data_IF_206094660131
#
_entry.id   IF_206094660131
#
_cell.length_a   1.000
_cell.length_b   1.000
_cell.length_c   1.000
_cell.angle_alpha   90.00
_cell.angle_beta   90.00
_cell.angle_gamma   90.00
#
_symmetry.space_group_name_H-M   'P 1'
#
loop_
_entity.id
_entity.type
_entity.pdbx_description
1 polymer ?
#
# COMPACT_ATOMS: atom_id res chain seq x y z
N UNK A 1 -45.24 12.28 -52.88
CA UNK A 1 -45.69 13.22 -51.41
C UNK A 1 -45.03 12.51 -50.19
N UNK A 2 -44.66 12.74 -49.30
CA UNK A 2 -44.18 12.42 -48.16
C UNK A 2 -43.93 11.05 -47.66
N UNK A 3 -42.54 10.73 -47.34
CA UNK A 3 -42.20 9.90 -46.93
C UNK A 3 -42.44 10.08 -45.56
N UNK A 4 -43.45 9.80 -44.38
CA UNK A 4 -43.22 9.72 -43.33
C UNK A 4 -41.61 8.96 -42.26
N UNK A 5 -41.17 10.13 -41.91
CA UNK A 5 -40.04 9.67 -40.79
C UNK A 5 -40.90 9.44 -39.60
N UNK A 6 -40.66 8.41 -38.67
CA UNK A 6 -40.91 7.77 -37.43
C UNK A 6 -39.98 7.69 -36.81
N UNK A 7 -38.65 8.70 -36.23
CA UNK A 7 -38.27 8.40 -34.94
C UNK A 7 -38.91 8.17 -34.12
N UNK A 8 -38.83 6.33 -33.51
CA UNK A 8 -38.90 6.25 -32.27
C UNK A 8 -37.36 6.79 -31.25
N UNK A 9 -38.29 7.34 -30.51
CA UNK A 9 -37.88 7.73 -29.59
C UNK A 9 -36.93 6.95 -28.25
N UNK A 10 -35.72 6.58 -28.17
CA UNK A 10 -34.60 5.73 -27.25
C UNK A 10 -34.82 6.50 -25.83
N UNK A 11 -35.51 5.60 -25.09
CA UNK A 11 -35.66 5.75 -23.90
C UNK A 11 -34.11 5.64 -23.42
N UNK A 12 -33.45 6.07 -21.91
CA UNK A 12 -32.17 5.93 -21.35
C UNK A 12 -32.36 5.00 -20.59
N UNK A 13 -32.51 3.76 -20.96
CA UNK A 13 -32.12 2.79 -20.01
C UNK A 13 -31.22 1.68 -20.93
N UNK A 14 -29.84 2.20 -21.63
CA UNK A 14 -28.87 1.46 -21.59
C UNK A 14 -28.77 0.11 -21.09
N UNK A 15 -29.02 -1.01 -21.65
CA UNK A 15 -28.58 -1.83 -21.40
C UNK A 15 -27.11 -1.68 -21.13
N UNK A 16 -26.44 -1.29 -20.47
CA UNK A 16 -24.84 -1.27 -20.35
C UNK A 16 -24.84 -3.00 -20.38
N UNK A 17 -23.97 -3.77 -21.15
CA UNK A 17 -23.78 -5.37 -21.57
C UNK A 17 -23.03 -5.48 -20.02
N UNK A 18 -23.54 -5.83 -19.14
CA UNK A 18 -23.31 -6.33 -17.47
C UNK A 18 -22.23 -7.65 -17.47
N UNK A 19 -22.23 -8.23 -19.21
CA UNK A 19 -21.90 -9.58 -18.99
C UNK A 19 -20.02 -8.83 -19.29
N UNK A 20 -19.90 -7.81 -19.84
CA UNK A 20 -18.65 -6.93 -20.08
C UNK A 20 -17.90 -6.57 -18.84
N UNK A 21 -18.85 -6.09 -18.10
CA UNK A 21 -18.51 -5.47 -16.90
C UNK A 21 -17.90 -6.64 -15.93
N UNK A 22 -18.54 -7.64 -15.63
CA UNK A 22 -18.09 -8.38 -14.85
C UNK A 22 -16.58 -9.33 -15.28
N UNK A 23 -17.08 -9.29 -16.46
CA UNK A 23 -14.71 -9.81 -17.31
C UNK A 23 -14.11 -8.40 -16.79
N UNK A 24 -14.92 -7.61 -17.29
CA UNK A 24 -13.51 -6.39 -16.37
C UNK A 24 -13.41 -6.35 -15.57
N UNK A 25 -14.13 -6.73 -14.52
CA UNK A 25 -13.76 -6.58 -12.72
C UNK A 25 -13.05 -8.42 -12.30
N UNK A 26 -13.29 -9.25 -13.59
CA UNK A 26 -12.38 -10.76 -12.69
C UNK A 26 -11.00 -10.26 -13.62
N UNK A 27 -10.57 -9.98 -15.11
CA UNK A 27 -9.76 -9.48 -15.14
C UNK A 27 -8.74 -8.61 -14.49
N UNK A 28 -9.38 -7.46 -13.53
CA UNK A 28 -8.49 -6.83 -13.10
C UNK A 28 -8.14 -7.10 -11.60
N UNK A 29 -9.62 -8.89 -11.17
CA UNK A 29 -8.90 -8.93 -9.82
C UNK A 29 -7.96 -10.01 -9.66
N UNK A 30 -7.76 -11.24 -11.52
CA UNK A 30 -6.53 -11.35 -11.56
C UNK A 30 -5.32 -10.89 -11.97
N UNK A 31 -5.37 -9.35 -12.16
CA UNK A 31 -4.38 -8.98 -12.63
C UNK A 31 -3.54 -9.01 -11.11
N UNK A 32 -1.66 -8.86 -11.02
CA UNK A 32 -0.66 -8.91 -10.42
C UNK A 32 -0.76 -7.83 -10.12
N UNK A 33 -1.11 -6.91 -8.85
CA UNK A 33 -0.53 -5.69 -8.18
C UNK A 33 1.14 -5.33 -8.63
N UNK A 34 1.23 -4.01 -8.15
CA UNK A 34 2.17 -3.63 -8.59
C UNK A 34 3.28 -3.95 -7.64
N UNK A 35 4.56 -4.44 -7.97
CA UNK A 35 5.88 -4.15 -6.85
C UNK A 35 6.86 -3.63 -6.63
N UNK A 36 7.49 -2.82 -6.03
CA UNK A 36 8.63 -1.70 -6.13
C UNK A 36 10.04 -2.60 -5.64
N UNK A 37 10.92 -2.79 -5.46
CA UNK A 37 11.93 -2.89 -4.86
C UNK A 37 13.01 -1.29 -4.92
N UNK A 38 13.25 -0.66 -4.03
CA UNK A 38 14.23 0.09 -3.80
C UNK A 38 15.74 -0.14 -3.68
N UNK A 39 16.74 0.23 -4.49
CA UNK A 39 18.04 -0.15 -4.30
C UNK A 39 18.44 1.04 -4.39
N UNK A 40 20.21 1.24 -4.28
CA UNK A 40 21.00 2.29 -3.84
C UNK A 40 22.18 2.34 -2.36
N UNK A 41 22.84 2.80 -2.62
CA UNK A 41 24.37 2.94 -1.58
C UNK A 41 23.81 3.15 -0.15
N UNK A 42 24.29 2.51 1.02
CA UNK A 42 23.97 2.68 2.54
C UNK A 42 23.52 4.40 2.76
N UNK A 43 22.53 4.47 3.49
CA UNK A 43 22.66 5.78 3.81
C UNK A 43 22.08 7.00 2.91
N UNK A 44 21.28 6.57 1.31
CA UNK A 44 21.04 7.24 0.49
C UNK A 44 19.75 7.72 0.75
N UNK A 45 19.05 6.76 1.59
CA UNK A 45 17.36 7.53 1.70
C UNK A 45 16.60 6.70 1.58
N UNK A 46 16.95 5.31 1.13
CA UNK A 46 15.74 4.16 0.55
C UNK A 46 14.84 3.78 1.63
N UNK A 47 14.90 3.99 2.82
CA UNK A 47 13.80 3.06 3.26
C UNK A 47 12.70 4.75 3.57
N UNK A 48 13.03 6.19 4.04
CA UNK A 48 12.73 6.96 3.41
C UNK A 48 11.81 6.91 2.41
N UNK A 49 11.92 7.09 1.00
CA UNK A 49 11.51 6.56 -0.20
C UNK A 49 10.36 6.01 -0.07
N UNK A 50 10.96 4.60 0.48
CA UNK A 50 10.59 3.12 0.57
C UNK A 50 8.71 3.26 1.27
N UNK A 51 8.92 4.02 2.34
CA UNK A 51 8.03 4.25 3.08
C UNK A 51 7.06 5.29 2.66
N UNK A 52 7.54 6.35 2.30
CA UNK A 52 6.45 7.23 1.64
C UNK A 52 5.75 7.07 0.52
N UNK A 53 6.45 6.29 -0.48
CA UNK A 53 5.99 5.30 -2.06
C UNK A 53 4.90 4.54 -1.17
N UNK A 54 5.03 3.89 -0.45
CA UNK A 54 4.02 2.74 0.09
C UNK A 54 2.94 3.29 0.69
N UNK A 55 3.25 4.27 1.08
CA UNK A 55 1.55 4.84 1.67
C UNK A 55 0.83 5.43 0.63
N UNK A 56 1.51 6.42 -0.07
CA UNK A 56 1.34 6.88 -1.35
C UNK A 56 0.49 6.21 -2.43
N UNK A 57 1.25 5.08 -2.76
CA UNK A 57 0.65 3.87 -3.42
C UNK A 57 -0.28 2.89 -3.04
N UNK A 58 -0.65 2.57 -1.72
CA UNK A 58 -0.86 2.05 -0.82
C UNK A 58 -0.45 0.73 -1.03
N UNK A 59 0.77 0.26 -1.09
CA UNK A 59 1.44 -0.82 -0.60
C UNK A 59 1.61 -1.40 0.49
N UNK A 60 2.67 -2.51 0.82
CA UNK A 60 3.12 -2.85 1.93
C UNK A 60 4.44 -2.46 1.48
N UNK A 61 5.22 -1.97 3.17
CA UNK A 61 6.19 -1.69 2.99
C UNK A 61 6.80 -2.56 3.92
N UNK A 62 8.12 -3.06 3.25
CA UNK A 62 8.99 -4.54 3.20
C UNK A 62 10.31 -3.61 3.62
N UNK A 63 10.52 -3.70 5.06
CA UNK A 63 11.81 -2.97 5.31
C UNK A 63 12.16 -3.68 6.93
N UNK A 64 13.20 -4.29 7.02
CA UNK A 64 13.60 -5.19 8.35
C UNK A 64 13.39 -4.07 9.58
N UNK A 65 13.66 -2.94 9.95
CA UNK A 65 13.51 -2.24 11.01
C UNK A 65 12.17 -2.45 11.32
N UNK A 66 11.07 -2.09 10.34
CA UNK A 66 9.93 -1.49 11.11
C UNK A 66 8.99 -3.61 10.34
N UNK A 67 9.24 -4.39 10.33
CA UNK A 67 9.25 -5.58 10.53
C UNK A 67 9.30 -6.12 11.68
N UNK A 68 10.82 -5.84 12.62
CA UNK A 68 11.28 -6.51 14.00
C UNK A 68 10.38 -5.32 14.84
N UNK A 69 10.44 -4.31 14.46
CA UNK A 69 9.62 -3.70 15.73
C UNK A 69 7.98 -3.79 15.24
N UNK A 70 7.51 -4.10 14.55
CA UNK A 70 6.36 -4.82 14.44
C UNK A 70 5.80 -6.22 15.09
N UNK A 71 6.74 -6.84 15.14
CA UNK A 71 6.96 -8.42 15.70
C UNK A 71 7.42 -8.30 17.42
N UNK A 72 8.37 -7.74 17.53
CA UNK A 72 8.32 -6.59 18.90
C UNK A 72 7.20 -6.19 19.65
N UNK A 73 6.39 -5.43 19.21
CA UNK A 73 4.86 -4.51 19.47
C UNK A 73 4.17 -5.67 20.11
N UNK A 74 3.76 -6.38 18.64
CA UNK A 74 2.66 -7.77 18.82
C UNK A 74 3.13 -8.56 20.00
N UNK A 75 4.37 -8.81 20.42
CA UNK A 75 4.82 -9.80 21.41
C UNK A 75 5.00 -11.27 20.52
N UNK A 76 4.70 -11.16 19.31
CA UNK A 76 5.06 -12.24 19.05
C UNK A 76 6.01 -13.54 19.38
N UNK A 77 6.14 -14.53 19.06
CA UNK A 77 7.64 -15.69 19.30
C UNK A 77 8.96 -14.84 18.86
N UNK A 78 8.93 -15.07 17.92
CA UNK A 78 9.62 -14.30 17.30
C UNK A 78 10.41 -12.92 17.65
N UNK A 79 9.77 -12.08 18.04
CA UNK A 79 9.40 -10.74 18.52
C UNK A 79 9.96 -10.86 20.02
N UNK A 80 9.71 -12.26 20.58
CA UNK A 80 10.58 -12.22 22.30
C UNK A 80 11.49 -12.48 22.07
N UNK A 81 12.11 -13.47 21.16
CA UNK A 81 13.17 -14.20 21.24
C UNK A 81 14.01 -13.18 20.62
N UNK A 82 13.76 -12.00 19.53
CA UNK A 82 14.71 -10.82 19.24
C UNK A 82 14.63 -10.23 20.57
N UNK A 83 13.53 -9.49 20.98
CA UNK A 83 14.10 -8.81 22.58
C UNK A 83 14.57 -9.52 23.65
N UNK A 84 15.10 -10.52 23.97
CA UNK A 84 15.87 -11.24 24.73
C UNK A 84 17.37 -11.29 23.96
N UNK A 85 17.50 -11.35 22.35
CA UNK A 85 19.10 -11.13 21.81
C UNK A 85 18.90 -9.94 22.32
N UNK A 86 18.48 -8.68 21.94
CA UNK A 86 18.70 -7.27 22.22
C UNK A 86 19.44 -7.14 23.42
N UNK A 87 18.40 -7.47 24.58
CA UNK A 87 19.01 -7.53 26.23
C UNK A 87 20.32 -7.41 26.30
N UNK A 88 20.49 -8.93 25.67
CA UNK A 88 21.93 -8.89 26.17
C UNK A 88 22.94 -8.45 25.29
N UNK A 89 22.01 -7.41 24.80
CA UNK A 89 23.56 -7.02 23.89
C UNK A 89 23.85 -7.12 21.98
N UNK A 90 22.87 -8.28 21.97
CA UNK A 90 22.96 -8.85 20.76
C UNK A 90 22.84 -8.39 19.57
N UNK A 91 23.19 -8.97 18.44
CA UNK A 91 22.44 -8.17 17.11
C UNK A 91 21.03 -9.34 16.54
N UNK A 92 20.53 -8.84 15.82
CA UNK A 92 19.43 -9.57 15.28
C UNK A 92 19.93 -10.65 14.10
N UNK A 93 19.86 -12.11 14.51
CA UNK A 93 20.61 -12.92 13.70
C UNK A 93 19.95 -13.01 11.69
N UNK A 94 20.62 -12.71 10.92
CA UNK A 94 20.39 -12.53 9.90
C UNK A 94 19.40 -13.40 9.36
N UNK A 95 19.81 -14.66 10.04
CA UNK A 95 18.75 -15.41 8.89
C UNK A 95 16.80 -15.72 9.65
N UNK A 96 17.03 -14.86 10.90
CA UNK A 96 15.97 -14.78 11.45
C UNK A 96 14.73 -13.83 10.61
N UNK A 97 16.01 -12.50 10.67
CA UNK A 97 15.56 -11.50 9.19
C UNK A 97 14.97 -11.80 8.14
N UNK A 98 16.06 -12.79 7.51
CA UNK A 98 15.14 -13.39 6.17
C UNK A 98 14.44 -14.14 6.74
N UNK A 99 13.75 -14.57 7.05
CA UNK A 99 12.78 -15.65 7.81
C UNK A 99 11.40 -14.57 7.51
N UNK A 100 11.66 -13.87 8.28
CA UNK A 100 10.20 -12.96 8.61
C UNK A 100 10.51 -12.01 7.68
N UNK A 101 11.44 -11.59 6.49
CA UNK A 101 10.99 -10.81 5.33
C UNK A 101 10.29 -12.11 4.05
N UNK A 102 10.66 -12.94 4.34
CA UNK A 102 10.27 -14.30 3.00
C UNK A 102 8.54 -14.81 3.87
N UNK A 103 8.39 -14.90 5.02
CA UNK A 103 7.04 -15.05 5.52
C UNK A 103 6.05 -13.46 5.32
N UNK A 104 6.90 -12.30 5.55
CA UNK A 104 5.91 -11.56 5.00
C UNK A 104 5.89 -10.78 3.36
N UNK A 105 6.75 -11.44 2.90
CA UNK A 105 6.40 -11.19 1.34
C UNK A 105 5.09 -12.30 0.59
N UNK A 106 4.97 -13.56 2.10
CA UNK A 106 4.34 -14.52 1.36
C UNK A 106 2.81 -14.53 1.83
N UNK A 107 2.52 -13.01 2.47
CA UNK A 107 1.14 -12.54 3.49
C UNK A 107 0.09 -12.33 2.42
N UNK A 108 -0.90 -12.81 2.69
CA UNK A 108 -2.26 -12.65 1.98
C UNK A 108 -2.19 -10.82 1.26
N UNK A 109 -2.40 -10.25 1.87
CA UNK A 109 -2.77 -8.78 1.58
C UNK A 109 -1.87 -8.33 0.60
N UNK A 110 -0.45 -8.97 0.79
CA UNK A 110 0.71 -8.60 -0.59
C UNK A 110 0.10 -8.99 -1.77
N UNK A 111 -0.68 -10.40 -2.24
CA UNK A 111 -1.37 -10.51 -3.40
C UNK A 111 -2.40 -9.56 -3.88
N UNK A 112 -2.82 -8.73 -3.00
CA UNK A 112 -3.76 -7.50 -3.41
C UNK A 112 -3.22 -6.30 -3.55
N UNK A 113 -2.35 -5.83 -2.53
CA UNK A 113 -1.30 -4.40 -2.23
C UNK A 113 -0.16 -4.56 -3.12
N UNK A 114 0.10 -5.60 -3.48
CA UNK A 114 2.05 -5.63 -3.65
C UNK A 114 2.70 -5.18 -2.57
N UNK A 115 4.10 -4.79 -2.89
CA UNK A 115 5.04 -4.52 -1.86
C UNK A 115 5.61 -3.40 -2.57
N UNK A 116 6.23 -2.77 -1.10
CA UNK A 116 7.85 -1.88 -1.21
C UNK A 116 8.90 -2.48 -1.12
N UNK A 117 9.78 -3.11 -1.45
CA UNK A 117 11.26 -3.99 -0.52
C UNK A 117 12.16 -3.03 -1.25
N UNK A 118 12.64 -2.18 0.33
CA UNK A 118 13.79 -1.70 0.85
C UNK A 118 15.17 -2.34 1.42
N UNK A 119 14.95 -3.43 2.21
CA UNK A 119 15.73 -4.27 3.02
C UNK A 119 16.79 -5.13 2.48
N UNK A 120 16.63 -5.58 1.10
CA UNK A 120 17.32 -6.38 0.51
C UNK A 120 17.89 -6.18 -0.80
N UNK A 121 18.78 -6.44 -1.23
CA UNK A 121 19.87 -7.52 -0.44
C UNK A 121 20.72 -6.98 0.61
N UNK A 122 21.18 -7.66 1.48
CA UNK A 122 21.88 -7.65 2.50
C UNK A 122 23.10 -7.23 1.99
N UNK A 123 23.61 -6.20 2.90
CA UNK A 123 25.17 -5.97 2.58
C UNK A 123 26.48 -7.18 3.19
N UNK A 124 25.38 -7.57 4.12
CA UNK A 124 26.80 -9.16 4.52
C UNK A 124 26.09 -10.17 4.18
N UNK A 125 27.07 -11.21 3.80
CA UNK A 125 27.01 -12.46 3.33
C UNK A 125 27.01 -13.39 4.39
N UNK A 126 26.30 -13.53 5.78
CA UNK A 126 26.61 -14.25 6.44
C UNK A 126 25.91 -15.15 6.69
N UNK A 127 24.58 -14.92 6.15
CA UNK A 127 23.50 -16.00 5.72
C UNK A 127 23.39 -16.89 4.26
N UNK A 128 23.53 -15.59 3.55
CA UNK A 128 23.22 -15.91 2.09
C UNK A 128 24.41 -15.18 1.01
N UNK A 129 25.02 -15.72 0.15
CA UNK A 129 25.90 -14.90 -0.88
C UNK A 129 24.60 -13.65 -1.28
N UNK A 130 25.34 -12.84 -2.05
CA UNK A 130 24.53 -11.52 -2.40
C UNK A 130 23.95 -11.88 -4.01
N UNK A 131 24.49 -12.69 -4.85
CA UNK A 131 24.47 -13.26 -5.83
C UNK A 131 22.96 -14.43 -5.65
N UNK A 132 22.83 -15.19 -4.58
CA UNK A 132 22.15 -15.87 -4.29
C UNK A 132 20.77 -15.25 -3.75
N UNK A 133 20.83 -14.14 -3.26
CA UNK A 133 19.73 -13.10 -2.54
C UNK A 133 19.49 -12.37 -3.91
N UNK A 134 20.01 -11.80 -4.82
CA UNK A 134 19.86 -11.25 -5.79
C UNK A 134 18.37 -12.33 -6.55
N UNK A 135 18.96 -13.72 -6.86
CA UNK A 135 18.44 -14.82 -7.35
C UNK A 135 16.96 -14.75 -6.31
N UNK A 136 17.19 -14.67 -5.04
CA UNK A 136 16.07 -14.96 -4.63
C UNK A 136 14.60 -13.82 -4.78
N UNK A 137 15.32 -12.67 -5.32
CA UNK A 137 14.37 -11.34 -5.57
C UNK A 137 13.46 -11.83 -6.73
N UNK A 138 14.83 -12.08 -7.80
CA UNK A 138 13.78 -12.28 -9.03
C UNK A 138 13.01 -13.15 -8.86
N UNK A 139 13.28 -14.81 -8.33
CA UNK A 139 12.02 -15.64 -8.40
C UNK A 139 11.46 -15.71 -6.84
N UNK A 140 10.74 -14.60 -6.28
CA UNK A 140 10.03 -14.36 -5.67
C UNK A 140 8.62 -14.49 -6.29
N UNK A 141 7.38 -15.37 -5.64
CA UNK A 141 6.55 -15.56 -5.99
C UNK A 141 5.33 -14.32 -7.12
N UNK A 142 5.57 -13.24 -6.60
CA UNK A 142 5.84 -12.01 -7.05
C UNK A 142 7.05 -11.17 -7.04
N UNK A 143 7.54 -11.39 -8.44
CA UNK A 143 8.27 -10.91 -9.09
C UNK A 143 8.61 -8.84 -8.48
N UNK A 144 9.60 -8.37 -8.16
CA UNK A 144 9.82 -6.52 -8.07
C UNK A 144 9.30 -6.38 -9.70
N UNK A 145 8.16 -5.55 -10.33
CA UNK A 145 7.94 -4.62 -11.57
C UNK A 145 8.68 -3.56 -11.68
N UNK A 146 8.83 -3.15 -11.07
CA UNK A 146 9.92 -2.06 -10.92
C UNK A 146 10.84 -1.91 -9.83
N UNK A 147 12.41 -1.07 -10.58
CA UNK A 147 13.77 -0.94 -10.04
C UNK A 147 13.65 0.29 -9.90
N UNK A 148 13.66 0.68 -8.71
CA UNK A 148 14.07 2.48 -8.38
C UNK A 148 15.78 2.08 -7.96
N UNK A 149 16.46 2.64 -8.55
CA UNK A 149 17.80 2.97 -8.49
C UNK A 149 17.67 4.56 -7.26
N UNK A 150 18.33 4.64 -6.28
CA UNK A 150 19.07 6.18 -6.33
C UNK A 150 20.34 6.21 -5.98
N UNK A 151 20.77 7.02 -7.26
CA UNK A 151 22.55 7.56 -7.49
C UNK A 151 22.66 8.60 -6.60
N UNK A 152 23.83 8.21 -5.86
CA UNK A 152 24.37 9.46 -5.06
C UNK A 152 26.19 9.53 -5.01
N UNK A 153 27.17 10.51 -5.01
CA UNK A 153 28.46 10.49 -5.05
C UNK A 153 28.33 9.89 -3.59
N UNK A 154 29.90 9.50 -3.39
CA UNK A 154 30.09 9.06 -1.83
C UNK A 154 30.66 9.75 -1.32
N UNK A 155 31.42 11.43 -1.20
CA UNK A 155 31.48 12.14 -0.74
C UNK A 155 30.38 12.28 0.15
N UNK A 156 29.31 13.14 -0.97
CA UNK A 156 28.32 13.74 -0.54
C UNK A 156 27.20 12.77 0.46
N UNK A 157 27.27 11.36 0.32
CA UNK A 157 26.35 10.25 1.15
C UNK A 157 27.46 10.29 2.72
N UNK A 158 28.91 10.22 2.38
CA UNK A 158 29.38 10.32 3.91
C UNK A 158 29.54 11.75 4.87
N UNK A 159 29.12 12.87 3.48
CA UNK A 159 29.13 13.91 4.41
C UNK A 159 27.39 14.36 4.94
N UNK A 160 26.33 13.41 4.20
CA UNK A 160 24.96 13.59 4.59
C UNK A 160 24.58 12.38 5.77
N UNK A 161 25.35 11.27 6.17
CA UNK A 161 25.51 10.99 7.38
C UNK A 161 26.36 11.20 8.46
N UNK A 162 27.48 11.50 8.18
CA UNK A 162 28.32 12.48 9.31
C UNK A 162 27.40 13.35 9.79
N UNK A 163 26.33 14.25 8.85
CA UNK A 163 25.36 15.09 9.61
C UNK A 163 24.40 14.25 10.04
N UNK A 164 23.84 13.21 10.38
CA UNK A 164 22.74 12.58 10.92
C UNK A 164 23.08 12.44 12.29
N UNK A 165 22.31 13.36 13.06
CA UNK A 165 21.99 12.51 14.72
C UNK A 165 20.75 11.82 14.80
N UNK A 166 20.47 11.03 15.84
CA UNK A 166 19.40 10.13 16.50
C UNK A 166 18.91 10.96 17.55
N UNK A 167 17.80 10.97 18.07
CA UNK A 167 17.02 10.77 19.11
C UNK A 167 16.89 9.72 20.01
N UNK A 168 17.73 9.63 21.18
CA UNK A 168 17.38 8.22 21.67
C UNK A 168 16.26 7.92 22.28
N UNK A 169 15.12 8.75 22.50
CA UNK A 169 13.78 8.08 23.01
C UNK A 169 13.13 7.63 21.79
N UNK A 170 13.07 8.58 21.00
CA UNK A 170 12.12 8.14 19.64
C UNK A 170 12.75 7.31 18.29
N UNK A 171 14.58 7.18 18.35
CA UNK A 171 14.86 6.85 16.88
C UNK A 171 14.67 7.55 15.54
N UNK A 172 13.90 8.63 15.69
CA UNK A 172 13.97 9.92 14.76
C UNK A 172 15.53 10.29 14.43
N UNK A 173 15.90 9.84 13.23
CA UNK A 173 16.95 10.59 12.57
C UNK A 173 16.65 12.33 12.09
N UNK A 174 17.76 13.24 12.71
CA UNK A 174 17.50 14.17 12.34
C UNK A 174 19.00 15.11 11.10
N UNK A 175 18.95 15.29 10.34
CA UNK A 175 20.11 16.23 9.03
C UNK A 175 20.71 17.25 10.07
N UNK A 176 21.38 17.51 9.78
CA UNK A 176 22.72 18.50 9.98
C UNK A 176 21.73 19.81 9.72
N UNK A 177 21.04 20.08 8.61
CA UNK A 177 20.02 21.33 8.88
C UNK A 177 19.12 21.66 9.89
N UNK A 178 18.38 20.50 10.44
CA UNK A 178 17.70 20.83 11.39
C UNK A 178 18.27 21.57 12.71
N UNK A 179 19.41 20.63 13.16
CA UNK A 179 20.55 20.59 14.33
C UNK A 179 20.90 21.87 14.32
N UNK A 180 21.69 22.29 13.12
CA UNK A 180 22.30 23.27 13.56
C UNK A 180 22.33 24.43 13.05
N UNK A 181 20.87 24.88 13.68
CA UNK A 181 20.16 26.21 13.30
C UNK A 181 20.62 27.23 14.39
N UNK A 182 22.04 26.82 14.89
CA UNK A 182 22.35 27.73 15.82
C UNK A 182 23.61 28.50 15.04
N UNK A 183 24.10 28.54 13.88
CA UNK A 183 24.70 29.25 12.65
C UNK A 183 23.65 30.18 11.99
N UNK A 184 22.15 30.16 11.92
CA UNK A 184 21.03 30.89 11.18
C UNK A 184 21.27 32.02 12.44
N UNK A 185 21.42 31.84 13.76
CA UNK A 185 20.94 33.22 14.44
C UNK A 185 22.60 33.69 15.51
N UNK A 186 23.43 33.05 14.88
CA UNK A 186 24.34 33.80 15.29
C UNK A 186 24.94 35.03 14.30
N UNK A 187 24.84 36.44 14.62
CA UNK A 187 25.36 37.82 13.47
C UNK A 187 26.58 37.11 13.14
N UNK A 188 26.79 37.38 11.58
CA UNK A 188 28.47 36.89 11.60
C UNK A 188 29.04 38.39 11.90
N UNK A 189 29.89 38.42 12.56
CA UNK A 189 30.89 39.77 12.61
C UNK A 189 30.86 40.29 12.11
N UNK A 190 30.55 41.18 11.57
CA UNK A 190 30.92 42.65 11.06
C UNK A 190 32.11 42.78 11.02
N UNK A 191 32.70 42.52 9.73
CA UNK A 191 34.19 42.97 9.67
C UNK A 191 34.44 44.29 9.52
N UNK A 192 35.54 44.77 10.78
CA UNK A 192 36.01 45.94 11.85
C UNK A 192 35.99 47.15 11.20
N UNK A 193 34.27 47.47 11.66
CA UNK A 193 33.97 49.04 11.41
C UNK A 193 32.69 49.74 12.54
N UNK A 194 33.60 50.27 12.98
CA UNK A 194 33.01 51.21 14.47
C UNK A 194 31.31 50.58 14.66
N UNK A 195 30.49 50.39 15.08
CA UNK A 195 29.13 51.01 15.64
C UNK A 195 28.68 50.30 17.45
N UNK A 196 28.84 51.11 17.87
CA UNK A 196 28.33 51.41 19.36
C UNK A 196 27.60 50.56 20.33
N UNK A 197 28.24 49.40 21.66
CA UNK A 197 27.75 48.78 22.25
C UNK A 197 26.14 49.34 22.75
N UNK A 198 25.07 48.76 22.66
CA UNK A 198 23.29 48.81 23.42
C UNK A 198 22.80 48.25 23.33
N UNK A 199 22.70 46.96 22.13
CA UNK A 199 21.43 46.16 21.97
C UNK A 199 21.55 44.86 21.54
N UNK A 200 22.66 44.16 22.43
CA UNK A 200 22.78 42.95 22.92
C UNK A 200 22.22 42.22 23.60
N UNK A 201 21.78 42.89 24.88
CA UNK A 201 20.89 42.41 25.95
C UNK A 201 19.69 42.04 26.18
N UNK A 202 18.71 43.06 24.74
CA UNK A 202 17.81 42.91 25.08
C UNK A 202 16.95 41.83 24.16
N UNK A 203 17.14 41.10 22.88
CA UNK A 203 17.39 40.13 21.94
C UNK A 203 17.15 38.65 22.31
N UNK A 204 18.06 38.35 23.61
CA UNK A 204 18.60 37.36 24.11
C UNK A 204 17.52 37.28 25.33
N UNK A 205 16.58 37.17 25.38
CA UNK A 205 15.86 37.63 26.77
C UNK A 205 14.20 37.54 25.88
N UNK A 206 13.85 37.63 24.78
CA UNK A 206 12.67 37.71 23.99
C UNK A 206 12.40 36.00 23.16
N UNK A 207 13.36 35.38 23.19
CA UNK A 207 13.65 34.68 22.60
C UNK A 207 13.43 33.30 23.38
N UNK A 208 13.55 33.90 24.50
CA UNK A 208 13.52 32.52 25.75
C UNK A 208 12.39 32.48 25.98
N UNK A 209 11.22 33.46 25.77
CA UNK A 209 10.05 33.35 26.04
C UNK A 209 8.32 32.78 25.43
N UNK A 210 9.39 32.37 24.20
CA UNK A 210 8.39 31.44 23.17
C UNK A 210 7.95 30.05 23.61
N UNK A 211 7.02 29.55 23.95
CA UNK A 211 7.12 27.89 24.44
C UNK A 211 7.75 26.46 23.82
N UNK A 212 7.02 27.35 22.34
CA UNK A 212 8.00 26.20 21.53
C UNK A 212 9.42 26.29 21.11
N UNK A 213 10.26 26.96 21.58
CA UNK A 213 11.43 27.44 21.09
C UNK A 213 12.37 26.70 21.90
N UNK A 214 12.04 26.73 23.64
CA UNK A 214 12.63 26.41 24.62
C UNK A 214 12.56 25.12 24.45
N UNK A 215 11.47 24.40 23.41
CA UNK A 215 10.88 22.88 23.78
C UNK A 215 11.96 22.07 22.62
N UNK A 216 12.79 22.70 21.71
CA UNK A 216 13.07 22.82 20.38
C UNK A 216 14.54 22.22 20.22
N UNK A 217 14.81 23.42 21.55
CA UNK A 217 16.20 23.19 22.02
C UNK A 217 16.65 22.23 22.68
N UNK A 218 15.59 21.95 24.22
CA UNK A 218 16.16 20.80 24.87
C UNK A 218 15.80 18.99 23.76
N UNK A 219 15.49 19.18 22.88
CA UNK A 219 15.19 17.88 21.91
C UNK A 219 16.95 17.46 21.26
N UNK A 220 17.28 19.16 20.84
CA UNK A 220 18.66 19.02 20.37
C UNK A 220 19.92 18.95 21.12
N UNK A 221 19.88 19.20 22.36
CA UNK A 221 20.85 18.88 23.20
C UNK A 221 20.96 17.45 23.59
N UNK A 222 19.67 16.44 23.53
CA UNK A 222 19.95 15.14 23.61
C UNK A 222 20.40 14.17 22.55
N UNK A 223 20.00 14.80 21.57
CA UNK A 223 20.56 14.10 19.45
C UNK A 223 22.29 13.30 20.39
N UNK A 224 22.15 12.43 19.87
CA UNK A 224 23.77 11.60 19.54
C UNK A 224 23.74 11.49 18.12
N UNK A 225 25.37 10.66 18.39
CA UNK A 225 25.73 10.25 16.96
C UNK A 225 25.82 8.67 17.01
N UNK A 226 25.50 8.29 15.78
CA UNK A 226 25.62 7.06 15.20
C UNK A 226 26.71 6.30 15.16
N UNK A 227 27.64 5.70 15.93
CA UNK A 227 29.02 5.23 15.60
C UNK A 227 29.22 4.73 13.92
N UNK A 228 27.75 3.75 13.49
CA UNK A 228 27.86 3.56 12.39
C UNK A 228 28.22 4.98 11.00
N UNK A 229 27.65 6.22 11.48
CA UNK A 229 27.76 7.12 10.61
C UNK A 229 28.82 7.98 10.97
N UNK A 230 29.67 7.59 11.51
CA UNK A 230 30.82 8.33 11.52
C UNK A 230 31.72 8.03 10.37
N UNK A 231 31.86 9.32 10.06
CA UNK A 231 32.82 9.12 8.36
C UNK A 231 33.61 8.35 7.95
N UNK A 232 34.49 7.68 8.60
CA UNK A 232 35.54 6.50 8.48
C UNK A 232 34.78 5.07 8.30
N UNK A 233 33.64 4.99 9.40
CA UNK A 233 32.86 3.74 9.15
C UNK A 233 31.55 3.71 8.23
N UNK A 234 30.88 4.93 8.02
CA UNK A 234 30.29 4.84 6.81
C UNK A 234 31.15 4.81 5.45
N UNK A 235 31.88 5.39 5.40
CA UNK A 235 33.31 5.41 4.54
C UNK A 235 32.93 3.69 3.91
N UNK A 236 33.39 3.02 4.94
CA UNK A 236 34.09 1.44 5.09
C UNK A 236 32.66 1.02 4.66
N UNK A 237 31.61 0.87 5.12
CA UNK A 237 30.47 0.53 4.78
C UNK A 237 30.32 0.64 2.98
N UNK A 238 30.36 1.67 2.45
CA UNK A 238 29.92 1.97 1.10
C UNK A 238 30.77 1.53 0.25
N UNK A 239 32.07 1.48 0.90
CA UNK A 239 33.51 0.90 -0.03
C UNK A 239 33.16 -0.73 0.08
N UNK A 240 32.57 -1.10 0.86
CA UNK A 240 31.98 -2.43 1.05
C UNK A 240 31.00 -3.13 0.10
N UNK A 241 29.64 -2.31 0.24
CA UNK A 241 28.98 -2.13 -1.19
C UNK A 241 29.45 -1.77 -2.13
N UNK A 242 30.35 -1.41 -2.74
CA UNK A 242 31.27 -1.46 -3.73
C UNK A 242 31.56 -2.25 -4.43
N UNK A 243 32.18 -3.00 -3.71
CA UNK A 243 33.06 -4.13 -3.94
C UNK A 243 32.23 -5.62 -3.99
N UNK A 244 31.20 -5.66 -3.38
CA UNK A 244 29.75 -6.75 -3.43
C UNK A 244 28.89 -6.82 -4.11
N UNK A 245 28.24 -5.38 -3.66
CA UNK A 245 26.68 -5.78 -4.22
C UNK A 245 26.98 -4.74 -5.52
N UNK A 246 27.35 -4.00 -5.33
CA UNK A 246 27.07 -2.98 -6.78
C UNK A 246 27.02 -3.27 -8.36
N UNK A 247 28.59 -4.41 -8.88
CA UNK A 247 28.61 -4.82 -9.82
C UNK A 247 26.87 -5.54 -9.69
N UNK A 248 27.25 -6.35 -9.11
CA UNK A 248 26.40 -7.92 -9.02
C UNK A 248 24.64 -6.89 -9.35
N UNK A 249 24.25 -5.99 -8.30
CA UNK A 249 23.16 -5.04 -8.60
C UNK A 249 23.04 -4.40 -10.13
N UNK A 250 23.91 -4.00 -10.63
CA UNK A 250 24.17 -3.61 -12.06
C UNK A 250 23.67 -4.39 -13.09
N UNK A 251 24.04 -5.86 -12.67
CA UNK A 251 24.29 -6.83 -13.68
C UNK A 251 22.39 -7.17 -13.74
N UNK A 252 21.72 -6.80 -12.58
CA UNK A 252 20.37 -6.91 -11.80
C UNK A 252 19.91 -6.40 -12.84
N UNK A 253 19.91 -4.87 -12.90
CA UNK A 253 19.24 -3.49 -13.65
C UNK A 253 19.78 -3.92 -14.93
N UNK A 254 20.84 -4.23 -15.70
CA UNK A 254 20.65 -4.28 -16.96
C UNK A 254 20.00 -5.35 -17.69
N UNK A 255 19.57 -6.29 -16.73
CA UNK A 255 19.09 -7.25 -17.46
C UNK A 255 16.93 -7.16 -17.35
N UNK A 256 16.74 -6.41 -16.56
CA UNK A 256 15.48 -6.23 -15.93
C UNK A 256 15.42 -4.80 -17.26
N UNK A 257 13.99 -4.82 -17.47
CA UNK A 257 13.18 -3.99 -18.66
C UNK A 257 13.28 -2.43 -18.18
N UNK A 258 13.99 -1.49 -19.31
CA UNK A 258 14.21 -0.59 -19.13
C UNK A 258 13.23 0.62 -18.99
N UNK A 259 12.15 0.58 -19.66
CA UNK A 259 10.71 1.13 -18.95
C UNK A 259 10.17 1.46 -17.64
N UNK A 260 10.83 0.16 -16.52
CA UNK A 260 10.31 -0.32 -15.44
C UNK A 260 11.41 0.05 -14.31
N UNK A 261 12.54 0.73 -14.77
CA UNK A 261 13.86 0.98 -14.00
C UNK A 261 13.83 2.28 -14.20
N UNK A 262 13.73 2.96 -12.81
CA UNK A 262 13.72 4.50 -12.60
C UNK A 262 15.19 4.80 -11.74
N UNK A 263 16.03 5.79 -12.61
CA UNK A 263 17.16 5.91 -11.77
C UNK A 263 17.10 7.44 -11.11
N UNK A 264 17.34 8.11 -9.91
CA UNK A 264 16.99 9.05 -9.47
C UNK A 264 18.54 9.59 -8.63
N UNK A 265 18.12 10.87 -8.56
CA UNK A 265 19.46 11.40 -7.94
C UNK A 265 19.03 11.41 -6.67
N UNK A 266 19.86 11.49 -5.76
CA UNK A 266 19.69 10.89 -4.18
C UNK A 266 20.17 12.30 -3.35
N UNK A 267 20.95 13.27 -4.33
CA UNK A 267 20.94 14.75 -3.37
C UNK A 267 19.40 15.57 -3.21
N UNK A 268 18.66 15.11 -3.96
CA UNK A 268 17.19 15.93 -3.99
C UNK A 268 16.83 15.60 -2.35
N UNK A 269 15.72 16.29 -2.03
CA UNK A 269 14.92 16.05 -1.09
C UNK A 269 14.37 14.38 -1.21
N UNK A 270 13.67 13.96 -0.20
CA UNK A 270 12.83 12.80 -0.42
C UNK A 270 11.66 12.99 -0.77
N UNK A 271 11.00 14.50 -0.73
CA UNK A 271 9.90 15.09 -1.30
C UNK A 271 9.81 15.31 -2.84
N UNK A 272 10.95 15.12 -3.50
CA UNK A 272 11.28 15.39 -5.00
C UNK A 272 11.52 14.29 -5.39
N UNK A 273 12.39 13.46 -4.72
CA UNK A 273 12.49 11.96 -5.09
C UNK A 273 11.18 11.32 -5.29
N UNK A 274 10.25 11.34 -4.49
CA UNK A 274 8.89 10.94 -4.36
C UNK A 274 7.77 11.75 -5.54
N UNK A 275 7.82 13.35 -5.46
CA UNK A 275 7.08 13.41 -6.74
C UNK A 275 7.62 13.04 -8.29
N UNK A 276 8.85 12.93 -7.99
CA UNK A 276 9.70 12.63 -9.81
C UNK A 276 8.82 10.91 -9.76
N UNK A 277 9.22 9.89 -8.82
CA UNK A 277 8.73 8.38 -9.06
C UNK A 277 6.90 8.40 -9.17
N UNK A 278 5.97 9.39 -8.57
CA UNK A 278 4.45 9.41 -8.83
C UNK A 278 4.62 10.10 -10.30
N UNK A 279 5.19 10.97 -10.60
CA UNK A 279 5.02 11.53 -12.38
C UNK A 279 5.01 10.46 -13.11
N UNK A 280 6.42 9.63 -13.09
CA UNK A 280 6.93 8.53 -13.82
C UNK A 280 5.15 7.35 -13.95
N UNK A 281 5.08 6.66 -12.78
CA UNK A 281 3.91 5.91 -12.62
C UNK A 281 2.80 6.82 -12.88
N UNK A 282 2.25 7.69 -12.96
CA UNK A 282 1.21 8.36 -13.31
C UNK A 282 1.01 8.62 -15.35
N UNK A 283 2.40 8.68 -15.81
CA UNK A 283 2.43 8.53 -17.02
C UNK A 283 2.42 7.46 -17.95
N UNK A 284 2.67 6.39 -17.08
CA UNK A 284 2.14 5.20 -17.54
C UNK A 284 0.69 4.46 -17.36
N UNK A 285 -0.25 5.61 -17.16
CA UNK A 285 -1.25 4.76 -16.67
C UNK A 285 -1.90 4.38 -15.63
N UNK A 286 -0.69 3.53 -14.80
CA UNK A 286 -0.84 2.99 -13.95
C UNK A 286 -1.58 3.47 -12.69
N UNK A 287 -2.41 2.71 -12.09
CA UNK A 287 -3.29 3.13 -10.68
C UNK A 287 -2.75 2.35 -9.59
N UNK A 288 -3.06 3.09 -8.44
CA UNK A 288 -2.82 2.26 -7.46
C UNK A 288 -3.73 1.44 -7.03
N UNK A 289 -3.82 0.31 -5.92
CA UNK A 289 -4.81 -0.19 -5.57
C UNK A 289 -5.96 0.14 -5.13
N UNK A 290 -7.38 -0.34 -5.46
CA UNK A 290 -8.13 0.07 -4.47
C UNK A 290 -8.27 -0.57 -3.56
N UNK A 291 -8.35 0.31 -2.54
CA UNK A 291 -8.57 -0.21 -1.00
C UNK A 291 -10.01 -0.21 -0.49
N UNK A 292 -10.71 -1.53 -0.41
CA UNK A 292 -12.10 -1.19 0.75
C UNK A 292 -12.56 -0.53 1.70
N UNK A 293 -13.00 0.30 1.43
CA UNK A 293 -13.55 1.32 2.23
C UNK A 293 -14.55 1.29 3.14
N UNK A 294 -14.68 1.27 4.67
CA UNK A 294 -15.62 0.80 5.36
C UNK A 294 -16.66 2.07 5.28
N UNK A 295 -17.79 2.10 4.73
CA UNK A 295 -19.01 3.19 4.52
C UNK A 295 -19.36 3.62 6.21
N UNK A 296 -19.67 3.01 6.88
CA UNK A 296 -20.40 3.38 7.78
C UNK A 296 -19.15 3.76 8.85
N UNK A 297 -19.58 5.11 10.19
CA UNK A 297 -18.17 5.12 11.11
C UNK A 297 -19.10 4.23 12.27
N UNK A 298 -17.84 3.71 13.67
CA UNK A 298 -18.44 3.41 14.27
C UNK A 298 -19.87 4.52 15.25
N UNK A 299 -19.33 5.66 15.29
CA UNK A 299 -20.52 7.05 15.84
C UNK A 299 -21.14 6.81 15.23
N UNK A 300 -21.90 6.79 14.18
CA UNK A 300 -23.03 7.21 13.45
C UNK A 300 -23.93 5.88 13.75
N UNK A 301 -25.02 6.71 14.52
CA UNK A 301 -26.41 5.41 15.15
C UNK A 301 -27.43 5.68 13.69
N UNK A 302 -27.43 4.11 13.21
CA UNK A 302 -28.30 3.99 12.10
C UNK A 302 -29.84 3.73 12.72
N UNK A 303 -30.78 4.44 11.72
CA UNK A 303 -32.32 4.92 12.52
C UNK A 303 -32.67 3.09 12.10
N UNK A 304 -33.08 2.21 13.24
CA UNK A 304 -33.53 0.97 13.79
C UNK A 304 -34.51 0.70 12.74
N UNK A 305 -35.77 1.92 12.48
CA UNK A 305 -36.70 1.34 11.55
C UNK A 305 -36.50 2.35 10.17
N UNK A 306 -35.70 1.54 9.31
CA UNK A 306 -35.35 1.74 8.50
C UNK A 306 -35.61 0.40 7.28
N UNK A 307 -36.39 0.67 5.99
CA UNK A 307 -36.08 -0.63 5.55
C UNK A 307 -34.84 -0.94 5.01
N UNK A 308 -34.66 -1.98 4.66
CA UNK A 308 -32.80 -2.41 4.64
C UNK A 308 -32.71 -1.89 2.85
N UNK A 309 -33.95 -2.06 2.07
CA UNK A 309 -33.28 -1.37 0.94
C UNK A 309 -33.12 0.31 0.38
N UNK A 310 -34.07 0.93 1.77
CA UNK A 310 -33.76 2.06 2.10
C UNK A 310 -32.05 2.65 2.35
N UNK A 311 -31.92 1.32 3.41
CA UNK A 311 -30.75 1.60 4.27
C UNK A 311 -29.60 1.94 3.11
N UNK A 312 -29.99 0.77 2.40
CA UNK A 312 -28.83 1.17 1.40
C UNK A 312 -28.68 1.81 0.67
N UNK A 313 -29.45 2.42 -0.08
CA UNK A 313 -29.44 3.07 -0.85
C UNK A 313 -28.92 4.51 -0.19
N UNK A 314 -28.99 5.16 1.23
CA UNK A 314 -28.38 5.75 2.04
C UNK A 314 -26.82 5.62 2.19
N UNK A 315 -26.42 4.41 2.38
CA UNK A 315 -25.01 3.81 2.37
C UNK A 315 -24.29 4.00 1.24
N UNK A 316 -24.97 3.68 0.12
CA UNK A 316 -24.55 3.92 -1.37
C UNK A 316 -24.22 5.32 -1.91
N UNK A 317 -24.35 6.29 -1.29
CA UNK A 317 -24.40 7.69 -1.06
C UNK A 317 -22.82 8.15 -0.45
N UNK A 318 -22.77 7.61 0.81
CA UNK A 318 -21.79 7.60 2.01
C UNK A 318 -20.31 7.42 0.86
N UNK A 319 -19.32 8.13 1.29
CA UNK A 319 -18.00 8.30 1.19
C UNK A 319 -17.69 7.80 0.09
N UNK A 320 -18.10 8.43 -1.44
CA UNK A 320 -18.64 7.84 -2.62
C UNK A 320 -16.98 8.21 -3.12
N UNK A 321 -16.50 7.65 -4.14
CA UNK A 321 -15.09 7.81 -4.64
C UNK A 321 -14.91 9.12 -5.23
N UNK A 322 -15.89 9.80 -5.75
CA UNK A 322 -16.06 11.03 -6.50
C UNK A 322 -17.85 11.55 -5.88
N UNK A 323 -17.55 13.01 -6.11
CA UNK A 323 -18.85 13.83 -5.16
C UNK A 323 -19.73 13.56 -6.80
N UNK A 324 -21.29 12.31 -6.20
CA UNK A 324 -22.48 12.37 -7.14
C UNK A 324 -22.14 11.24 -7.44
N UNK A 325 -20.80 9.76 -7.62
CA UNK A 325 -21.06 9.08 -7.83
C UNK A 325 -21.11 7.90 -6.88
N UNK A 326 -22.54 7.51 -6.60
CA UNK A 326 -22.93 6.53 -5.80
C UNK A 326 -22.63 5.09 -5.98
N UNK A 327 -22.02 4.49 -4.90
CA UNK A 327 -21.82 2.70 -4.84
C UNK A 327 -22.94 2.21 -5.43
N UNK A 328 -22.32 1.52 -6.62
CA UNK A 328 -23.25 0.36 -7.45
C UNK A 328 -23.57 -0.83 -6.59
N UNK A 329 -24.68 -1.66 -6.57
CA UNK A 329 -24.71 -2.78 -6.20
C UNK A 329 -23.92 -4.02 -6.63
N UNK A 330 -23.37 -4.69 -5.77
CA UNK A 330 -22.51 -5.82 -6.10
C UNK A 330 -23.72 -6.85 -6.24
N UNK A 331 -23.09 -7.70 -7.19
CA UNK A 331 -23.59 -9.10 -7.48
C UNK A 331 -24.40 -10.27 -6.57
N UNK A 332 -23.19 -9.87 -5.19
CA UNK A 332 -23.63 -10.40 -4.00
C UNK A 332 -24.60 -10.34 -3.26
N UNK A 333 -25.21 -8.93 -3.42
CA UNK A 333 -26.70 -8.17 -3.03
C UNK A 333 -26.43 -8.35 -1.47
N UNK A 334 -27.09 -9.10 -0.27
CA UNK A 334 -27.31 -9.28 0.62
C UNK A 334 -26.17 -10.08 1.31
N UNK A 335 -25.46 -10.86 0.43
CA UNK A 335 -24.77 -12.03 1.35
C UNK A 335 -23.70 -11.55 1.13
N UNK A 336 -22.77 -12.20 2.42
CA UNK A 336 -21.52 -11.82 2.42
C UNK A 336 -20.54 -12.54 1.46
N UNK A 337 -20.03 -12.20 1.15
CA UNK A 337 -18.83 -12.73 0.23
C UNK A 337 -17.39 -13.56 0.71
N UNK A 338 -17.23 -13.11 1.95
CA UNK A 338 -16.44 -14.23 3.06
C UNK A 338 -17.15 -15.19 3.50
N UNK A 339 -18.24 -15.09 4.03
CA UNK A 339 -18.70 -16.34 4.36
C UNK A 339 -19.17 -17.42 3.43
N UNK A 340 -19.71 -16.58 2.27
CA UNK A 340 -20.09 -17.74 1.04
C UNK A 340 -18.72 -18.44 0.38
N UNK A 341 -18.15 -17.72 0.44
CA UNK A 341 -16.23 -18.70 -0.05
C UNK A 341 -16.16 -20.20 0.89
N UNK A 342 -15.81 -19.39 2.51
CA UNK A 342 -16.30 -20.39 3.16
C UNK A 342 -17.17 -21.11 3.15
N UNK A 343 -18.33 -21.60 2.83
CA UNK A 343 -19.31 -22.46 2.36
C UNK A 343 -20.51 -21.93 2.96
N UNK A 344 -20.50 -20.38 3.55
CA UNK A 344 -21.85 -20.28 4.22
C UNK A 344 -22.72 -19.12 3.84
N UNK A 345 -23.61 -19.64 3.67
CA UNK A 345 -24.58 -18.58 3.14
C UNK A 345 -24.96 -17.90 4.09
N UNK A 346 -24.12 -16.73 4.52
CA UNK A 346 -24.78 -15.42 5.88
C UNK A 346 -25.01 -14.55 5.25
N UNK A 347 -26.07 -13.44 5.83
CA UNK A 347 -26.28 -11.98 4.86
C UNK A 347 -25.62 -11.28 6.09
N UNK A 348 -25.04 -10.35 5.03
CA UNK A 348 -24.16 -9.20 5.86
C UNK A 348 -24.48 -8.18 6.75
N UNK A 349 -24.20 -7.43 7.65
CA UNK A 349 -24.67 -6.70 8.23
C UNK A 349 -24.48 -4.86 7.77
N UNK A 350 -25.23 -3.96 7.87
CA UNK A 350 -25.30 -3.00 7.43
C UNK A 350 -24.19 -2.30 7.51
N UNK A 351 -23.60 -2.33 9.44
CA UNK A 351 -22.47 -1.96 10.02
C UNK A 351 -21.26 -2.32 9.41
N UNK A 352 -20.90 -3.33 8.68
CA UNK A 352 -19.70 -3.70 7.85
C UNK A 352 -20.12 -3.40 6.45
N UNK A 353 -20.44 -2.60 5.72
CA UNK A 353 -20.66 -2.52 4.66
C UNK A 353 -19.45 -1.35 3.75
N UNK A 354 -19.13 -2.47 2.98
CA UNK A 354 -17.53 -1.74 2.02
C UNK A 354 -17.97 -1.81 0.57
N UNK A 355 -17.79 -0.39 0.56
CA UNK A 355 -16.80 0.00 -1.10
C UNK A 355 -15.72 -0.57 -1.72
N UNK A 356 -15.80 -0.76 -2.70
CA UNK A 356 -14.34 -1.90 -3.16
C UNK A 356 -15.13 -1.80 -4.65
N UNK A 357 -13.74 -0.78 -5.59
CA UNK A 357 -14.06 -0.63 -7.11
C UNK A 357 -15.33 -0.09 -7.30
N UNK A 358 -15.88 0.61 -6.77
CA UNK A 358 -17.46 1.38 -7.44
C UNK A 358 -18.54 0.47 -7.09
N UNK A 359 -18.55 -1.01 -6.68
CA UNK A 359 -19.56 -1.86 -6.17
C UNK A 359 -19.35 -1.67 -3.77
N UNK A 360 -20.72 -1.95 -4.00
CA UNK A 360 -21.00 -2.01 -2.40
C UNK A 360 -21.29 -3.38 -1.89
N UNK A 361 -20.21 -3.94 -1.03
CA UNK A 361 -20.18 -5.21 -0.21
C UNK A 361 -21.07 -5.20 1.16
N UNK A 362 -21.80 -6.18 1.27
CA UNK A 362 -22.20 -6.00 2.91
C UNK A 362 -21.36 -7.42 3.35
N UNK A 363 -20.72 -7.07 4.83
CA UNK A 363 -20.35 -8.54 5.42
C UNK A 363 -20.57 -8.41 6.41
N UNK A 364 -21.08 -9.57 6.77
CA UNK A 364 -21.55 -10.49 8.17
C UNK A 364 -20.73 -10.09 9.16
N UNK A 365 -19.39 -9.99 9.84
CA UNK A 365 -18.71 -9.73 10.84
C UNK A 365 -17.48 -8.74 10.84
N UNK A 366 -16.83 -8.37 11.92
CA UNK A 366 -15.48 -7.79 12.16
C UNK A 366 -14.56 -8.66 11.31
N UNK A 367 -14.15 -10.00 11.80
CA UNK A 367 -13.64 -10.98 11.40
C UNK A 367 -13.45 -11.19 9.82
N UNK A 368 -14.60 -11.29 9.26
CA UNK A 368 -14.85 -11.48 7.60
C UNK A 368 -14.48 -9.90 7.34
N UNK A 369 -14.55 -8.56 7.81
CA UNK A 369 -14.05 -7.43 7.55
C UNK A 369 -12.54 -7.45 7.10
N UNK A 370 -11.81 -8.02 8.18
CA UNK A 370 -10.22 -8.02 8.48
C UNK A 370 -10.10 -9.18 7.21
N UNK A 371 -10.73 -9.97 7.09
CA UNK A 371 -10.01 -11.22 5.86
C UNK A 371 -10.75 -10.32 4.53
N UNK A 372 -11.46 -9.96 4.48
CA UNK A 372 -11.88 -8.98 2.86
C UNK A 372 -10.89 -8.17 2.73
N UNK A 373 -10.88 -6.93 3.64
CA UNK A 373 -10.01 -6.15 3.72
C UNK A 373 -8.02 -6.31 3.62
N UNK A 374 -7.64 -7.62 4.22
CA UNK A 374 -6.55 -7.95 3.49
C UNK A 374 -6.59 -8.75 2.07
N UNK A 375 -7.23 -9.27 1.51
CA UNK A 375 -7.29 -9.54 0.35
C UNK A 375 -9.26 -9.53 -0.39
N UNK A 376 -9.43 -8.90 -0.83
CA UNK A 376 -10.17 -9.13 -1.51
C UNK A 376 -10.43 -9.80 -2.77
N UNK A 377 -9.59 -9.79 -3.43
CA UNK A 377 -9.65 -10.88 -4.68
C UNK A 377 -9.84 -12.12 -4.88
N UNK A 378 -9.06 -12.88 -3.32
CA UNK A 378 -9.64 -14.20 -2.91
C UNK A 378 -10.96 -14.42 -2.93
N UNK A 379 -11.78 -13.29 -2.59
CA UNK A 379 -13.17 -13.66 -2.40
C UNK A 379 -13.92 -13.34 -3.52
N UNK A 380 -13.95 -12.41 -4.15
CA UNK A 380 -14.81 -11.80 -5.17
C UNK A 380 -14.27 -12.59 -6.67
N UNK A 381 -13.12 -12.91 -6.55
CA UNK A 381 -12.84 -14.21 -7.66
C UNK A 381 -13.62 -14.93 -8.24
N UNK A 382 -14.40 -15.73 -9.37
CA UNK A 382 -15.26 -16.66 -9.23
C UNK A 382 -14.80 -18.26 -8.43
N UNK A 383 -16.13 -18.73 -8.24
CA UNK A 383 -15.41 -20.03 -7.38
C UNK A 383 -15.08 -20.92 -8.54
N UNK A 384 -13.87 -21.30 -8.48
CA UNK A 384 -13.20 -22.44 -9.23
C UNK A 384 -13.91 -23.30 -8.57
N UNK A 385 -15.27 -23.90 -8.55
CA UNK A 385 -16.02 -24.70 -7.83
C UNK A 385 -15.62 -25.95 -7.37
N UNK A 386 -15.21 -26.47 -5.88
CA UNK A 386 -15.39 -27.62 -6.18
C UNK A 386 -16.64 -28.58 -5.91
N UNK A 387 -17.20 -29.17 -6.30
CA UNK A 387 -18.51 -30.10 -6.57
C UNK A 387 -19.36 -29.70 -5.25
N UNK A 388 -18.95 -29.32 -4.34
CA UNK A 388 -19.70 -28.70 -2.89
C UNK A 388 -20.75 -27.41 -2.93
N UNK A 389 -20.98 -26.81 -4.21
CA UNK A 389 -21.88 -25.99 -4.49
C UNK A 389 -22.43 -26.14 -6.20
N UNK A 390 -23.43 -26.93 -6.39
CA UNK A 390 -24.47 -26.81 -7.57
C UNK A 390 -24.93 -25.94 -6.97
N UNK A 391 -25.40 -25.19 -8.42
CA UNK A 391 -26.75 -24.20 -8.32
C UNK A 391 -27.77 -25.02 -8.52
N UNK A 392 -28.57 -24.66 -7.52
CA UNK A 392 -30.07 -25.05 -7.11
C UNK A 392 -31.00 -25.37 -8.54
N UNK A 393 -31.56 -26.43 -8.94
CA UNK A 393 -31.90 -26.66 -10.16
C UNK A 393 -32.72 -25.40 -10.61
N UNK A 394 -32.16 -25.14 -11.70
CA UNK A 394 -32.83 -23.57 -12.48
C UNK A 394 -34.54 -24.14 -12.21
N UNK A 395 -35.24 -23.01 -12.18
CA UNK A 395 -36.81 -23.01 -12.31
C UNK A 395 -37.16 -21.99 -13.10
N UNK A 396 -37.57 -21.79 -14.00
CA UNK A 396 -38.16 -21.25 -15.02
C UNK A 396 -40.11 -21.05 -14.98
N UNK A 397 -39.93 -19.69 -14.89
CA UNK A 397 -42.15 -19.60 -14.90
C UNK A 397 -42.00 -18.05 -15.92
N UNK A 398 -43.04 -19.03 -17.24
CA UNK A 398 -43.51 -18.27 -18.47
C UNK A 398 -44.48 -17.31 -17.91
N UNK A 399 -44.45 -15.83 -17.62
CA UNK A 399 -46.04 -15.06 -17.38
C UNK A 399 -46.31 -14.36 -18.61
N UNK A 400 -47.09 -14.03 -18.81
CA UNK A 400 -47.82 -13.34 -20.02
C UNK A 400 -49.96 -13.55 -20.04
N UNK A 401 -50.31 -13.32 -21.43
CA UNK A 401 -51.38 -13.04 -21.43
C UNK A 401 -51.82 -14.50 -22.14
N UNK A 402 -52.98 -14.78 -22.52
CA UNK A 402 -53.87 -16.14 -23.12
C UNK A 402 -53.28 -16.03 -24.70
N UNK A 403 -53.03 -17.35 -25.26
CA UNK A 403 -52.26 -16.64 -26.59
C UNK A 403 -50.81 -16.58 -27.21
N UNK A 404 -50.51 -16.16 -25.92
CA UNK A 404 -48.87 -15.66 -26.13
C UNK A 404 -47.54 -16.84 -26.37
N UNK A 405 -48.09 -17.83 -26.85
CA UNK A 405 -47.04 -19.56 -27.08
C UNK A 405 -46.66 -19.77 -25.68
N UNK A 406 -47.01 -19.30 -24.40
CA UNK A 406 -46.07 -19.72 -23.30
C UNK A 406 -45.95 -21.38 -23.12
N UNK A 407 -46.95 -22.23 -23.37
CA UNK A 407 -47.10 -23.88 -23.68
C UNK A 407 -45.83 -23.85 -23.99
N UNK A 408 -45.94 -23.44 -25.60
CA UNK A 408 -45.14 -23.60 -26.58
C UNK A 408 -43.54 -23.37 -26.43
N UNK A 409 -43.19 -22.42 -26.13
CA UNK A 409 -41.90 -21.81 -25.63
C UNK A 409 -41.38 -22.55 -24.16
N UNK A 410 -42.14 -22.76 -23.38
CA UNK A 410 -41.53 -23.73 -22.23
C UNK A 410 -41.27 -25.17 -22.60
N UNK A 411 -41.99 -25.81 -23.20
CA UNK A 411 -42.08 -27.25 -23.92
C UNK A 411 -40.82 -26.98 -24.47
N UNK A 412 -40.80 -26.41 -25.29
CA UNK A 412 -38.91 -26.00 -26.52
C UNK A 412 -38.03 -25.93 -25.70
N UNK A 413 -37.92 -24.86 -24.57
CA UNK A 413 -37.20 -24.46 -23.40
C UNK A 413 -36.90 -25.73 -22.76
N UNK A 414 -37.91 -26.25 -22.02
CA UNK A 414 -37.59 -27.58 -21.33
C UNK A 414 -36.69 -28.75 -21.93
N UNK A 415 -37.25 -28.82 -23.24
CA UNK A 415 -36.76 -30.32 -23.82
C UNK A 415 -35.14 -29.38 -24.35
N UNK A 416 -34.99 -28.38 -24.80
CA UNK A 416 -33.57 -27.97 -24.78
C UNK A 416 -32.64 -28.03 -23.78
N UNK A 417 -32.64 -27.38 -22.17
CA UNK A 417 -31.84 -27.41 -21.07
C UNK A 417 -32.52 -28.89 -20.44
N UNK A 418 -32.51 -29.73 -21.07
CA UNK A 418 -33.60 -30.83 -20.38
C UNK A 418 -33.53 -30.93 -18.84
N UNK A 419 -34.60 -30.27 -18.30
CA UNK A 419 -35.50 -29.64 -17.45
C UNK A 419 -36.90 -30.43 -17.40
N UNK A 420 -37.21 -30.52 -16.34
CA UNK A 420 -38.59 -30.80 -16.08
C UNK A 420 -40.19 -30.30 -16.29
N UNK A 421 -40.73 -30.08 -17.04
CA UNK A 421 -41.83 -29.11 -17.75
C UNK A 421 -43.04 -29.49 -16.63
N UNK A 422 -43.35 -28.47 -15.56
CA UNK A 422 -44.91 -28.10 -15.35
C UNK A 422 -46.08 -27.70 -15.99
N UNK A 423 -47.00 -27.92 -16.12
CA UNK A 423 -47.89 -27.14 -17.12
C UNK A 423 -49.01 -26.46 -16.04
#
# INVERSE_FOLDING_TARGET
>A
MKRNKNYKESHPGCLVDKLIEDEVEIEYLRTKPTCFIVVGRPGVGKSTLARRLAESWNCRLIDDTELLMTHIKNESKEGTELLNILFEGGVAPEELVLKLIIARLNSPDIDHYGYVLCCMPFLSEECMKIQEQIDLIKNLRLPPDFIINIKCADHDLVNRLSGLKQCPDTGRLYPRNLWNQEELFSPKKPSDEEVEDKDKQELSTVCSQVPGVQYKKRIYDHLVWLPENLSLNAMGRINMYKRSTLRLLEDYIAEHHPVYMLELDGENPPEELLSSVMFYLSSMALKPVSVPVLLQQPDEELPEDIDTEALLRHMSTLKTVASGFAWRRSRWAHICPVALKEGKIIPGVPEFSVGFRDKLYIISSQEAYKKFSMNPRKYLLPLNAPAKFKPPALRIFFLGVRGAGKTTTGEWLAKQLDIFYIK
#
